data_IF_200770104664
#
_entry.id   IF_200770104664
#
_cell.length_a   1.000
_cell.length_b   1.000
_cell.length_c   1.000
_cell.angle_alpha   90.00
_cell.angle_beta   90.00
_cell.angle_gamma   90.00
#
_symmetry.space_group_name_H-M   'P 1'
#
loop_
_entity.id
_entity.type
_entity.pdbx_description
1 polymer ?
#
# COMPACT_ATOMS: atom_id res chain seq x y z
N UNK A 1 25.16 -13.06 -11.09
CA UNK A 1 24.41 -11.99 -9.61
C UNK A 1 23.54 -11.77 -10.42
N UNK A 2 22.43 -12.48 -9.47
CA UNK A 2 20.85 -12.40 -10.45
C UNK A 2 20.15 -12.34 -9.26
N UNK A 3 18.64 -11.33 -9.21
CA UNK A 3 17.65 -11.02 -8.41
C UNK A 3 17.74 -9.95 -7.58
N UNK A 4 18.10 -8.42 -8.08
CA UNK A 4 17.07 -7.31 -8.22
C UNK A 4 15.69 -8.11 -8.61
N UNK A 5 14.83 -8.25 -8.22
CA UNK A 5 13.76 -8.46 -8.67
C UNK A 5 12.84 -6.92 -9.74
N UNK A 6 12.30 -7.14 -10.54
CA UNK A 6 12.27 -5.92 -11.26
C UNK A 6 10.70 -5.97 -10.21
N UNK A 7 10.67 -4.69 -9.18
CA UNK A 7 9.43 -4.85 -8.19
C UNK A 7 8.85 -3.42 -9.17
N UNK A 8 7.77 -4.03 -9.91
CA UNK A 8 7.03 -2.63 -10.47
C UNK A 8 6.14 -2.07 -9.21
N UNK A 9 5.97 -0.96 -9.15
CA UNK A 9 4.74 -0.50 -7.90
C UNK A 9 3.68 0.39 -8.92
N UNK A 10 2.48 -0.33 -8.55
CA UNK A 10 1.30 0.36 -9.17
C UNK A 10 0.45 1.14 -7.88
N UNK A 11 -0.21 1.83 -8.12
CA UNK A 11 -1.41 2.82 -7.86
C UNK A 11 -2.48 2.19 -8.05
N UNK A 12 -3.75 1.79 -7.67
CA UNK A 12 -4.79 1.34 -8.12
C UNK A 12 -5.61 1.79 -7.18
N UNK A 13 -6.79 2.09 -7.81
CA UNK A 13 -8.33 2.20 -6.96
C UNK A 13 -9.15 0.87 -6.90
N UNK A 14 -9.58 0.59 -5.87
CA UNK A 14 -9.89 -0.46 -5.61
C UNK A 14 -10.94 -0.78 -4.90
N UNK A 15 -12.44 -1.29 -5.05
CA UNK A 15 -13.79 -1.20 -4.16
C UNK A 15 -13.26 -2.32 -3.57
N UNK A 16 -13.37 -1.64 -1.94
CA UNK A 16 -13.60 -2.60 -0.82
C UNK A 16 -15.10 -2.94 -0.69
N UNK A 17 -15.76 -4.37 -0.32
CA UNK A 17 -17.09 -4.44 -0.26
C UNK A 17 -16.49 -4.66 1.25
N UNK A 18 -17.18 -3.87 2.50
CA UNK A 18 -17.28 -4.33 3.91
C UNK A 18 -18.56 -4.24 4.45
N UNK A 19 -18.90 -4.28 6.12
CA UNK A 19 -20.14 -4.54 6.34
C UNK A 19 -20.87 -2.88 6.29
N UNK A 20 -19.95 -2.37 6.06
CA UNK A 20 -20.54 -0.55 5.69
C UNK A 20 -20.91 -0.19 4.30
N UNK A 21 -20.61 -0.99 3.23
CA UNK A 21 -20.70 -0.74 1.96
C UNK A 21 -19.27 -0.57 1.01
N UNK A 22 -19.45 -0.30 -0.07
CA UNK A 22 -18.26 -0.16 -0.83
C UNK A 22 -17.55 0.68 -0.77
N UNK A 23 -16.41 0.81 -0.72
CA UNK A 23 -15.37 1.82 -0.54
C UNK A 23 -14.19 1.61 -1.30
N UNK A 24 -14.06 2.52 -2.53
CA UNK A 24 -12.82 2.97 -3.17
C UNK A 24 -11.60 3.25 -2.22
N UNK A 25 -10.25 2.44 -2.44
CA UNK A 25 -8.93 2.75 -1.69
C UNK A 25 -7.90 2.63 -2.44
N UNK A 26 -6.96 3.67 -2.52
CA UNK A 26 -5.89 3.56 -2.97
C UNK A 26 -4.93 1.89 -2.36
N UNK A 27 -4.25 1.64 -3.20
CA UNK A 27 -3.39 0.17 -3.08
C UNK A 27 -2.44 0.06 -3.94
N UNK A 28 -1.31 -0.43 -3.31
CA UNK A 28 -0.17 -0.94 -3.87
C UNK A 28 0.08 -2.13 -4.75
N UNK A 29 0.73 -2.25 -5.62
CA UNK A 29 0.54 -3.55 -6.07
C UNK A 29 2.51 -4.05 -6.12
N UNK A 30 2.99 -5.09 -5.69
CA UNK A 30 3.95 -5.67 -5.94
C UNK A 30 4.31 -6.47 -6.92
N UNK A 31 4.65 -6.60 -8.31
CA UNK A 31 4.67 -7.21 -8.96
C UNK A 31 6.22 -8.34 -9.11
N UNK A 32 6.56 -9.55 -8.88
CA UNK A 32 7.64 -10.40 -8.29
C UNK A 32 8.00 -10.88 -9.36
N UNK A 33 7.19 -11.35 -10.65
CA UNK A 33 7.95 -11.55 -12.06
C UNK A 33 6.93 -11.24 -12.98
N UNK A 34 7.55 -11.13 -14.20
CA UNK A 34 7.09 -10.60 -15.46
C UNK A 34 6.41 -12.11 -15.99
N UNK A 35 6.66 -13.40 -15.62
CA UNK A 35 5.85 -14.54 -15.87
C UNK A 35 4.55 -14.91 -14.80
N UNK A 36 4.83 -14.18 -13.63
CA UNK A 36 3.31 -14.86 -12.63
C UNK A 36 3.05 -13.50 -12.35
N UNK A 37 0.92 -13.86 -12.45
CA UNK A 37 0.35 -12.56 -11.65
C UNK A 37 0.66 -12.31 -10.48
N UNK A 38 1.30 -12.70 -9.80
CA UNK A 38 1.15 -12.58 -8.45
C UNK A 38 2.10 -11.40 -7.91
N UNK A 39 0.06 -10.72 -7.05
CA UNK A 39 0.98 -9.21 -6.91
C UNK A 39 0.50 -9.15 -5.33
N UNK A 40 1.00 -8.41 -4.68
CA UNK A 40 0.54 -8.10 -3.10
C UNK A 40 0.18 -6.88 -3.00
N UNK A 41 -1.40 -6.62 -2.64
CA UNK A 41 -2.28 -5.50 -2.24
C UNK A 41 -1.73 -5.25 -1.05
N UNK A 42 -0.98 -3.96 -1.13
CA UNK A 42 -0.78 -3.40 -0.16
C UNK A 42 -2.06 -2.07 0.15
N UNK A 43 -2.37 -1.61 1.56
CA UNK A 43 -3.56 -0.74 1.88
C UNK A 43 -3.05 0.83 1.72
N UNK A 44 -3.20 1.85 1.55
CA UNK A 44 -2.61 2.96 1.82
C UNK A 44 -4.21 3.73 2.59
N UNK A 45 -3.29 4.25 3.45
CA UNK A 45 -3.98 4.88 4.99
C UNK A 45 -3.08 6.06 5.09
N UNK A 46 -4.43 7.31 5.11
CA UNK A 46 -3.78 9.00 5.47
C UNK A 46 -4.21 8.94 6.72
N UNK A 47 -4.72 8.31 7.47
CA UNK A 47 -5.01 8.57 9.00
C UNK A 47 -3.88 7.59 10.26
N UNK A 48 -2.22 8.10 10.18
CA UNK A 48 -1.51 8.09 11.14
C UNK A 48 -1.85 7.85 12.94
N UNK A 49 -2.51 9.19 12.83
CA UNK A 49 -2.85 9.09 14.50
C UNK A 49 -3.15 8.03 15.13
N UNK A 50 -4.54 7.40 14.45
CA UNK A 50 -4.83 6.09 15.34
C UNK A 50 -4.09 5.65 15.30
N UNK A 51 -2.90 4.89 14.54
CA UNK A 51 -2.30 3.57 14.60
C UNK A 51 -0.89 4.03 14.95
N UNK A 52 -0.28 4.64 15.09
CA UNK A 52 0.97 5.42 15.42
C UNK A 52 1.63 4.85 16.43
N UNK A 53 0.45 4.75 17.79
CA UNK A 53 0.41 4.62 19.25
C UNK A 53 0.90 3.17 19.56
N UNK A 54 0.50 2.36 18.64
CA UNK A 54 0.47 0.93 18.65
C UNK A 54 1.85 0.86 18.12
N UNK A 55 3.16 0.21 19.02
CA UNK A 55 4.47 -0.77 18.91
C UNK A 55 4.25 -1.42 17.19
N UNK A 56 3.07 -2.26 17.34
CA UNK A 56 3.00 -3.33 15.89
C UNK A 56 2.85 -2.74 14.63
N UNK A 57 1.99 -1.69 14.64
CA UNK A 57 2.07 -1.26 13.62
C UNK A 57 3.12 -0.18 12.92
N UNK A 58 4.09 0.31 13.64
CA UNK A 58 5.26 1.07 13.39
C UNK A 58 6.24 0.18 12.24
N UNK A 59 6.53 -1.27 12.85
CA UNK A 59 7.44 -1.92 11.91
C UNK A 59 7.00 -2.09 10.77
N UNK A 60 5.30 -2.09 10.38
CA UNK A 60 4.91 -2.25 9.02
C UNK A 60 4.17 -1.76 8.12
N UNK A 61 4.33 -0.07 8.91
CA UNK A 61 3.78 1.00 8.05
C UNK A 61 5.00 2.11 7.48
N UNK A 62 4.91 2.09 6.36
CA UNK A 62 5.71 2.75 5.48
C UNK A 62 5.09 3.96 5.36
N UNK A 63 5.89 5.30 5.23
CA UNK A 63 5.48 6.38 4.77
C UNK A 63 5.91 6.60 2.96
N UNK A 64 4.61 7.02 2.42
CA UNK A 64 4.92 7.52 1.21
C UNK A 64 5.80 9.12 1.22
N UNK A 65 7.01 8.89 0.99
CA UNK A 65 7.45 9.98 0.82
C UNK A 65 7.06 11.19 0.03
N UNK A 66 7.07 11.07 -1.05
CA UNK A 66 6.32 11.90 -2.38
C UNK A 66 4.87 11.27 -3.11
N UNK A 67 4.20 11.63 -1.58
CA UNK A 67 2.96 11.24 -1.88
C UNK A 67 1.88 12.15 -2.95
N UNK A 68 2.43 13.30 -3.51
CA UNK A 68 2.04 14.07 -4.46
C UNK A 68 2.40 13.94 -5.30
N UNK A 69 3.78 13.16 -5.57
CA UNK A 69 3.76 12.61 -7.19
C UNK A 69 3.25 11.41 -7.38
N UNK A 70 2.53 10.59 -6.01
CA UNK A 70 1.85 9.55 -6.13
C UNK A 70 0.48 9.65 -7.01
N UNK A 71 0.04 10.97 -6.59
CA UNK A 71 -1.26 11.83 -7.08
C UNK A 71 -2.34 11.09 -5.86
N UNK A 72 -2.13 11.56 -4.18
CA UNK A 72 -2.37 11.08 -2.95
C UNK A 72 -2.95 12.50 -2.90
N UNK A 73 -4.14 13.05 -2.26
CA UNK A 73 -3.73 14.43 -1.96
C UNK A 73 -3.68 14.91 -0.32
N UNK A 74 -3.31 13.79 0.26
CA UNK A 74 -3.00 13.66 1.98
C UNK A 74 -1.32 12.63 2.15
N UNK A 75 -0.50 13.00 2.82
CA UNK A 75 0.26 12.52 3.63
C UNK A 75 -0.04 11.04 3.93
N UNK A 76 0.28 10.23 3.50
CA UNK A 76 -0.33 8.83 3.04
C UNK A 76 0.95 7.60 3.56
N UNK A 77 0.60 6.54 4.58
CA UNK A 77 1.26 5.26 4.58
C UNK A 77 1.21 4.05 3.73
N UNK A 78 2.03 3.27 3.47
CA UNK A 78 1.66 2.07 3.08
C UNK A 78 1.96 0.67 3.97
N UNK A 79 0.80 0.05 4.27
CA UNK A 79 0.72 -0.95 5.62
C UNK A 79 1.25 -2.58 4.39
N UNK A 80 1.90 -2.98 5.61
CA UNK A 80 2.23 -4.17 4.66
C UNK A 80 1.63 -5.62 6.42
N UNK A 81 1.36 -6.46 5.77
CA UNK A 81 0.54 -7.70 6.76
C UNK A 81 2.13 -8.27 7.54
N UNK A 82 2.55 -8.48 8.36
CA UNK A 82 3.24 -9.58 9.10
C UNK A 82 3.09 -10.63 8.43
#
# INVERSE_FOLDING_TARGET
MDKAGLYEIYLFKVTFHDKTGGKERPVVTISYNQRSLSFELLGIYSDRPKYSKKVYYQDFMYQIKDYQAAGLRKISWCKRHP
#
